data_IF_205714655663
#
_entry.id   IF_205714655663
#
_cell.length_a   1.000
_cell.length_b   1.000
_cell.length_c   1.000
_cell.angle_alpha   90.00
_cell.angle_beta   90.00
_cell.angle_gamma   90.00
#
_symmetry.space_group_name_H-M   'P 1'
#
loop_
_entity.id
_entity.type
_entity.pdbx_description
1 polymer ?
#
# COMPACT_ATOMS: atom_id res chain seq x y z
N UNK A 1 -3.15 15.33 -13.88
CA UNK A 1 -3.58 15.62 -14.77
C UNK A 1 -3.27 16.40 -15.95
N UNK A 2 -2.48 17.92 -15.66
CA UNK A 2 -1.51 18.45 -16.31
C UNK A 2 -0.52 17.83 -17.16
N UNK A 3 0.12 17.09 -17.05
CA UNK A 3 1.49 16.45 -17.40
C UNK A 3 1.33 15.60 -18.72
N UNK A 4 -0.64 14.67 -18.17
CA UNK A 4 -1.07 13.85 -19.30
C UNK A 4 -1.12 14.46 -20.02
N UNK A 5 -1.71 15.96 -20.32
CA UNK A 5 -2.31 16.42 -21.49
C UNK A 5 -0.78 16.95 -22.05
N UNK A 6 -0.18 17.71 -21.28
CA UNK A 6 1.04 17.96 -21.69
C UNK A 6 2.04 16.70 -22.58
N UNK A 7 1.98 16.02 -22.37
CA UNK A 7 2.56 14.62 -22.99
C UNK A 7 1.93 14.47 -23.78
N UNK A 8 0.67 14.01 -23.98
CA UNK A 8 -0.54 13.89 -25.01
C UNK A 8 -0.37 14.65 -26.53
N UNK A 9 -0.03 16.01 -26.28
CA UNK A 9 0.17 17.08 -27.22
C UNK A 9 1.77 16.74 -28.16
N UNK A 10 2.52 15.85 -27.95
CA UNK A 10 3.47 15.55 -28.26
C UNK A 10 3.54 14.17 -28.75
N UNK A 11 2.30 13.58 -28.84
CA UNK A 11 1.89 12.00 -29.09
C UNK A 11 1.23 11.89 -30.18
N UNK A 12 1.00 10.71 -31.10
CA UNK A 12 0.59 10.77 -32.46
C UNK A 12 -0.50 9.41 -32.03
N UNK A 13 -1.69 9.42 -33.09
CA UNK A 13 -2.12 7.87 -32.90
C UNK A 13 -1.22 6.97 -33.02
N UNK A 14 -1.42 5.76 -32.24
CA UNK A 14 -0.99 4.37 -31.63
C UNK A 14 0.27 4.44 -30.89
N UNK A 15 0.39 5.67 -30.44
CA UNK A 15 0.87 5.95 -28.79
C UNK A 15 0.43 5.75 -27.70
N UNK A 16 1.35 5.31 -26.95
CA UNK A 16 0.88 5.05 -25.89
C UNK A 16 0.98 5.92 -24.66
N UNK A 17 0.24 6.39 -23.42
CA UNK A 17 0.80 6.24 -22.14
C UNK A 17 0.78 5.64 -20.97
N UNK A 18 1.51 5.41 -19.83
CA UNK A 18 0.97 4.40 -18.44
C UNK A 18 1.34 5.87 -17.75
N UNK A 19 0.11 5.90 -16.97
CA UNK A 19 0.33 6.68 -15.35
C UNK A 19 0.74 5.76 -14.50
N UNK A 20 1.91 5.39 -14.11
CA UNK A 20 2.17 4.89 -13.21
C UNK A 20 2.43 5.94 -11.62
N UNK A 21 2.11 6.60 -11.78
CA UNK A 21 1.23 7.22 -10.06
C UNK A 21 0.34 6.82 -9.55
N UNK A 22 -0.07 8.06 -8.57
CA UNK A 22 -0.98 7.52 -7.19
C UNK A 22 -2.75 8.28 -7.92
N UNK A 23 -2.81 8.14 -9.13
CA UNK A 23 -4.12 9.03 -9.94
C UNK A 23 -5.46 8.01 -9.27
N UNK A 24 -6.20 9.08 -9.28
CA UNK A 24 -7.69 8.56 -8.58
C UNK A 24 -8.29 7.69 -10.21
N UNK A 25 -8.84 6.51 -9.93
CA UNK A 25 -9.40 5.73 -11.21
C UNK A 25 -10.30 6.30 -11.84
N UNK A 26 -10.99 7.18 -11.85
CA UNK A 26 -12.00 7.79 -12.25
C UNK A 26 -11.18 8.89 -13.13
N UNK A 27 -10.24 9.40 -12.98
CA UNK A 27 -9.55 10.18 -13.94
C UNK A 27 -8.95 9.54 -15.08
N UNK A 28 -8.74 7.88 -14.58
CA UNK A 28 -7.94 7.62 -15.77
C UNK A 28 -9.02 7.09 -16.76
N UNK A 29 -10.57 6.65 -16.16
CA UNK A 29 -11.78 6.23 -16.99
C UNK A 29 -11.45 7.80 -18.41
N UNK A 30 -11.67 8.90 -17.49
CA UNK A 30 -11.57 9.87 -18.17
C UNK A 30 -11.04 10.56 -19.53
N UNK A 31 -9.30 9.87 -19.05
CA UNK A 31 -8.45 10.59 -19.76
C UNK A 31 -8.67 9.30 -20.46
N UNK A 32 -9.14 7.75 -20.36
CA UNK A 32 -8.70 6.89 -21.58
C UNK A 32 -9.92 7.58 -22.32
N UNK A 33 -10.63 7.94 -22.13
CA UNK A 33 -12.20 8.47 -23.76
C UNK A 33 -11.95 9.62 -23.99
N UNK A 34 -10.48 10.91 -23.14
CA UNK A 34 -10.18 11.89 -24.14
C UNK A 34 -9.24 11.63 -25.05
N UNK A 35 -8.07 10.93 -24.85
CA UNK A 35 -6.84 10.50 -25.34
C UNK A 35 -7.61 9.28 -26.48
N UNK A 36 -8.05 8.24 -26.20
CA UNK A 36 -8.52 7.35 -27.12
C UNK A 36 -9.28 8.34 -28.28
N UNK A 37 -10.03 9.27 -28.40
CA UNK A 37 -10.65 9.97 -29.43
C UNK A 37 -9.33 10.71 -30.20
N UNK A 38 -8.35 10.70 -29.87
CA UNK A 38 -7.07 10.81 -30.70
C UNK A 38 -6.28 9.53 -30.98
N UNK A 39 -6.84 8.51 -30.68
CA UNK A 39 -5.89 7.22 -31.26
C UNK A 39 -4.75 7.00 -30.69
N UNK A 40 -4.75 7.87 -29.20
CA UNK A 40 -3.64 7.42 -27.93
C UNK A 40 -4.26 6.59 -26.76
N UNK A 41 -3.27 5.36 -26.58
CA UNK A 41 -3.76 4.32 -25.76
C UNK A 41 -3.30 4.78 -24.21
N UNK A 42 -4.30 4.81 -23.44
CA UNK A 42 -3.80 5.04 -22.27
C UNK A 42 -4.48 3.45 -21.50
N UNK A 43 -2.56 3.78 -20.34
CA UNK A 43 -2.72 3.01 -19.34
C UNK A 43 -2.69 3.32 -18.06
N UNK A 44 -3.71 2.86 -17.05
CA UNK A 44 -3.32 2.89 -15.27
C UNK A 44 -2.89 1.55 -14.96
N UNK A 45 -1.48 2.07 -14.05
CA UNK A 45 -0.29 1.51 -13.92
C UNK A 45 -0.33 1.45 -12.24
N UNK A 46 -1.09 0.85 -11.30
CA UNK A 46 -1.04 0.99 -9.68
C UNK A 46 0.59 0.57 -9.70
N UNK A 47 1.41 1.21 -8.91
CA UNK A 47 2.81 0.48 -8.22
C UNK A 47 2.66 0.58 -6.93
N UNK A 48 3.23 -0.88 -6.44
CA UNK A 48 3.65 -0.78 -5.12
C UNK A 48 4.98 -1.49 -5.02
N UNK A 49 5.77 -1.23 -3.75
CA UNK A 49 7.07 -1.56 -3.98
C UNK A 49 7.99 0.04 -3.51
N UNK A 50 7.32 0.88 -3.93
CA UNK A 50 8.04 2.48 -3.09
C UNK A 50 9.35 2.73 -3.81
N UNK A 51 9.86 3.06 -2.58
CA UNK A 51 11.77 3.46 -3.25
C UNK A 51 12.75 2.85 -2.69
N UNK A 52 11.74 1.34 -2.13
CA UNK A 52 12.65 -0.38 -3.28
C UNK A 52 12.58 -1.00 -3.77
N UNK A 53 11.45 -0.12 -5.10
CA UNK A 53 11.33 -0.99 -6.14
C UNK A 53 12.07 -0.65 -7.22
N UNK A 54 13.37 -0.12 -7.35
CA UNK A 54 14.58 0.01 -8.18
C UNK A 54 15.31 -1.58 -8.26
N UNK A 55 15.47 -1.78 -6.58
CA UNK A 55 16.30 -2.97 -6.41
C UNK A 55 15.52 -4.29 -6.42
N UNK A 56 14.10 -4.32 -6.13
CA UNK A 56 13.25 -5.18 -5.73
C UNK A 56 12.33 -5.54 -6.75
N UNK A 57 12.06 -4.58 -7.10
CA UNK A 57 10.78 -4.78 -8.62
C UNK A 57 9.68 -4.01 -7.84
N UNK A 58 9.36 -3.42 -8.72
CA UNK A 58 7.44 -3.09 -8.65
C UNK A 58 6.45 -4.17 -8.80
N UNK A 59 5.51 -4.54 -7.72
CA UNK A 59 4.77 -4.92 -7.56
C UNK A 59 2.94 -4.04 -8.59
N UNK A 60 2.84 -4.58 -9.62
CA UNK A 60 1.83 -3.43 -10.87
C UNK A 60 0.70 -4.33 -11.40
N UNK A 61 -0.12 -3.00 -10.90
CA UNK A 61 -1.27 -3.27 -11.45
C UNK A 61 -2.40 -2.93 -12.57
N UNK A 62 -2.41 -3.79 -13.45
CA UNK A 62 -2.34 -2.11 -14.74
C UNK A 62 -3.58 -2.78 -15.51
N UNK A 63 -4.70 -1.14 -15.70
CA UNK A 63 -5.23 -1.24 -16.44
C UNK A 63 -5.22 -0.70 -17.58
N UNK A 64 -6.45 -0.48 -18.57
CA UNK A 64 -6.77 -0.13 -20.14
C UNK A 64 -7.16 -1.11 -20.96
N UNK A 65 -6.65 -0.56 -22.55
CA UNK A 65 -6.99 -1.46 -23.70
C UNK A 65 -6.34 -2.57 -24.08
N UNK A 66 -6.87 -3.64 -23.69
CA UNK A 66 -5.96 -5.32 -23.84
C UNK A 66 -5.00 -5.39 -24.70
N UNK A 67 -5.33 -4.83 -25.54
CA UNK A 67 -4.05 -4.69 -26.80
C UNK A 67 -3.08 -3.82 -26.34
N UNK A 68 -2.92 -3.00 -25.83
CA UNK A 68 -1.93 -2.01 -25.65
C UNK A 68 -1.45 -2.40 -24.17
N UNK A 69 -2.00 -2.91 -23.40
CA UNK A 69 -1.29 -4.25 -22.41
C UNK A 69 -0.49 -4.87 -23.08
N UNK A 70 -1.12 -5.40 -23.93
CA UNK A 70 -0.13 -7.13 -24.65
C UNK A 70 1.28 -6.40 -25.50
N UNK A 71 0.91 -5.51 -26.06
CA UNK A 71 2.26 -5.09 -26.11
C UNK A 71 2.86 -4.13 -25.77
N UNK A 72 2.60 -3.55 -24.56
CA UNK A 72 3.93 -3.21 -23.62
C UNK A 72 3.82 -4.14 -22.53
N UNK A 73 3.46 -5.11 -22.58
CA UNK A 73 3.96 -6.34 -21.42
C UNK A 73 5.51 -6.65 -20.89
N UNK A 74 5.97 -6.73 -22.23
CA UNK A 74 7.39 -6.84 -22.00
C UNK A 74 8.37 -5.41 -20.72
N UNK A 75 7.22 -4.13 -20.71
CA UNK A 75 8.11 -3.04 -19.92
C UNK A 75 7.16 -3.74 -18.38
N UNK A 76 6.50 -4.19 -18.53
CA UNK A 76 5.72 -4.26 -16.94
C UNK A 76 6.41 -5.66 -16.70
N UNK A 77 6.71 -6.84 -17.36
CA UNK A 77 7.72 -8.06 -16.98
C UNK A 77 9.01 -7.56 -16.40
N UNK A 78 9.45 -6.39 -17.24
CA UNK A 78 10.80 -6.22 -16.84
C UNK A 78 11.14 -5.30 -15.37
N UNK A 79 10.07 -4.30 -15.27
CA UNK A 79 10.06 -3.53 -13.58
C UNK A 79 9.54 -4.52 -12.45
N UNK A 80 8.98 -5.77 -12.85
CA UNK A 80 8.05 -6.34 -11.84
C UNK A 80 9.53 -7.59 -11.28
N UNK A 81 9.21 -7.66 -9.90
CA UNK A 81 10.36 -8.81 -8.91
C UNK A 81 10.49 -9.93 -9.54
N UNK A 82 9.53 -10.55 -10.15
CA UNK A 82 9.81 -11.99 -10.94
C UNK A 82 9.46 -13.19 -9.49
N UNK A 83 9.44 -14.29 -10.27
CA UNK A 83 8.75 -15.49 -9.84
C UNK A 83 9.75 -15.99 -8.32
N UNK A 84 11.09 -14.85 -8.14
CA UNK A 84 12.05 -15.40 -7.18
C UNK A 84 11.92 -14.83 -5.86
N UNK A 85 10.76 -13.56 -6.18
CA UNK A 85 10.59 -12.75 -4.78
C UNK A 85 9.92 -13.51 -3.62
N UNK A 86 8.93 -14.65 -4.18
CA UNK A 86 7.97 -15.11 -3.40
C UNK A 86 8.25 -16.58 -3.80
N UNK A 87 7.97 -17.68 -2.65
CA UNK A 87 7.54 -19.33 -2.80
C UNK A 87 6.46 -19.43 -3.64
N UNK A 88 6.21 -19.74 -4.31
CA UNK A 88 5.09 -20.58 -5.37
C UNK A 88 4.03 -21.16 -4.27
N UNK A 89 2.79 -20.50 -4.49
CA UNK A 89 1.37 -20.88 -3.74
C UNK A 89 0.69 -22.16 -4.02
N UNK A 90 0.92 -23.31 -3.40
CA UNK A 90 0.48 -24.47 -3.12
C UNK A 90 -0.76 -24.44 -3.98
N UNK A 91 -0.15 -25.70 -4.69
CA UNK A 91 -1.21 -26.14 -6.04
C UNK A 91 -1.08 -25.30 -7.41
N UNK A 92 -0.55 -23.96 -7.59
CA UNK A 92 -0.08 -23.81 -8.40
C UNK A 92 0.43 -25.31 -9.44
N UNK A 93 0.50 -25.03 -11.37
CA UNK A 93 1.21 -25.61 -11.51
C UNK A 93 0.97 -25.25 -12.55
N UNK A 94 2.09 -25.90 -13.82
CA UNK A 94 2.56 -24.90 -15.35
C UNK A 94 3.06 -24.21 -15.17
N UNK A 95 4.02 -23.00 -15.95
CA UNK A 95 4.62 -22.17 -16.36
C UNK A 95 4.12 -20.78 -15.45
N UNK A 96 4.63 -19.89 -14.70
CA UNK A 96 4.11 -19.35 -14.02
C UNK A 96 3.53 -18.09 -14.59
N UNK A 97 2.74 -17.75 -13.86
CA UNK A 97 1.71 -16.63 -14.39
C UNK A 97 2.61 -15.12 -14.64
N UNK A 98 1.78 -13.92 -15.14
CA UNK A 98 1.78 -13.02 -14.79
C UNK A 98 1.89 -12.05 -13.42
N UNK A 99 0.91 -12.93 -12.85
CA UNK A 99 0.63 -11.96 -11.51
C UNK A 99 2.02 -13.24 -10.46
N UNK A 100 2.29 -14.10 -11.14
CA UNK A 100 3.40 -14.72 -10.01
C UNK A 100 4.51 -14.13 -10.42
N UNK A 101 4.81 -13.37 -11.83
CA UNK A 101 5.55 -12.62 -11.89
C UNK A 101 5.51 -11.49 -10.95
N UNK A 102 4.78 -11.04 -10.17
CA UNK A 102 4.83 -9.73 -9.72
C UNK A 102 3.84 -8.73 -10.55
N UNK A 103 3.18 -8.39 -11.70
CA UNK A 103 2.26 -7.85 -12.66
C UNK A 103 1.09 -8.58 -13.08
N UNK A 104 0.19 -7.70 -13.00
CA UNK A 104 -1.47 -8.46 -13.46
C UNK A 104 -2.28 -7.20 -14.54
N UNK A 105 -2.91 -7.88 -15.60
CA UNK A 105 -3.70 -6.63 -15.74
C UNK A 105 -4.99 -7.16 -15.53
N UNK A 106 -5.73 -6.05 -14.88
CA UNK A 106 -6.70 -5.64 -13.61
C UNK A 106 -7.62 -5.55 -14.46
N UNK A 107 -7.79 -5.17 -15.92
CA UNK A 107 -9.15 -5.28 -16.66
C UNK A 107 -9.02 -3.44 -17.17
N UNK A 108 -10.04 -3.19 -17.77
CA UNK A 108 -10.00 -1.79 -18.61
C UNK A 108 -9.51 -0.60 -17.98
N UNK A 109 -9.38 0.22 -18.92
CA UNK A 109 -9.33 1.80 -17.59
C UNK A 109 -9.42 2.24 -16.45
N UNK A 110 -8.46 2.25 -15.60
CA UNK A 110 -9.07 2.40 -14.00
C UNK A 110 -9.00 0.96 -13.31
N UNK A 111 -8.72 0.08 -14.08
CA UNK A 111 -9.05 -0.90 -12.77
C UNK A 111 -8.19 -1.39 -12.64
N UNK A 112 -6.56 -0.76 -13.08
CA UNK A 112 -5.18 -0.84 -12.12
C UNK A 112 -5.38 -0.33 -10.82
N UNK A 113 -5.18 1.29 -10.57
CA UNK A 113 -5.66 2.05 -9.93
C UNK A 113 -6.34 1.98 -9.10
N UNK A 114 -7.53 1.29 -9.36
CA UNK A 114 -8.68 0.61 -8.64
C UNK A 114 -8.40 -0.22 -7.74
N UNK A 115 -7.50 -1.51 -7.86
CA UNK A 115 -6.62 -2.75 -7.47
C UNK A 115 -5.63 -1.71 -6.40
N UNK A 116 -4.73 -1.17 -7.11
CA UNK A 116 -4.23 -0.47 -6.11
C UNK A 116 -4.28 0.70 -5.14
N UNK A 117 -5.24 1.13 -5.36
CA UNK A 117 -6.37 2.01 -4.39
C UNK A 117 -6.76 1.04 -2.91
N UNK A 118 -7.51 0.28 -3.12
CA UNK A 118 -7.71 -0.97 -2.73
C UNK A 118 -6.30 -1.81 -1.70
N UNK A 119 -5.36 -2.03 -2.50
CA UNK A 119 -4.29 -2.56 -1.95
C UNK A 119 -3.88 -1.49 -0.63
N UNK A 120 -3.39 0.28 -1.20
CA UNK A 120 -3.34 0.62 0.27
C UNK A 120 -4.63 1.23 1.04
N UNK A 121 -5.91 0.77 1.11
CA UNK A 121 -6.49 0.62 1.78
C UNK A 121 -6.16 -0.14 3.19
N UNK A 122 -6.06 -1.29 2.72
CA UNK A 122 -5.59 -2.48 3.49
C UNK A 122 -3.95 -2.22 4.38
N UNK A 123 -3.26 -1.52 3.26
CA UNK A 123 -2.02 -1.38 3.72
C UNK A 123 -1.93 -0.52 5.33
N UNK A 124 -2.76 0.61 4.89
CA UNK A 124 -3.43 1.45 5.89
C UNK A 124 -3.87 0.95 7.09
N UNK A 125 -4.72 -0.02 7.00
CA UNK A 125 -5.45 -1.08 8.04
C UNK A 125 -4.69 -1.55 8.60
N UNK A 126 -4.09 -2.20 7.80
CA UNK A 126 -2.53 -2.54 8.69
C UNK A 126 -1.27 -2.02 9.23
N UNK A 127 -1.32 -0.51 9.19
CA UNK A 127 -0.17 0.11 9.78
C UNK A 127 -0.80 0.55 10.82
N UNK A 128 -2.52 0.81 11.17
CA UNK A 128 -3.00 1.42 12.03
C UNK A 128 -3.07 -0.17 13.37
N UNK A 129 -3.50 -0.99 12.85
CA UNK A 129 -3.36 -2.46 13.75
C UNK A 129 -2.10 -2.23 14.57
N UNK A 130 -1.04 -2.03 13.71
CA UNK A 130 0.81 -2.37 14.22
C UNK A 130 0.77 -1.24 15.06
N UNK A 131 0.19 0.08 15.19
CA UNK A 131 0.31 1.06 15.55
C UNK A 131 -0.63 1.03 16.85
N UNK A 132 -1.55 0.60 17.25
CA UNK A 132 -2.63 0.51 18.16
C UNK A 132 -1.70 -0.42 19.03
N UNK A 133 -1.83 -2.01 18.27
CA UNK A 133 -1.18 -2.61 19.13
C UNK A 133 -0.01 -2.71 19.91
N UNK A 134 1.13 -1.73 18.90
CA UNK A 134 2.49 -1.77 19.86
C UNK A 134 1.91 -0.76 21.23
N UNK A 135 1.36 0.74 20.90
CA UNK A 135 0.53 1.51 21.82
C UNK A 135 0.29 0.39 23.24
N UNK A 136 -0.70 -0.05 23.25
CA UNK A 136 -1.21 -1.12 23.76
C UNK A 136 -0.33 -2.05 24.64
N UNK A 137 1.42 -2.18 24.02
CA UNK A 137 2.29 -2.70 24.42
C UNK A 137 2.83 -1.46 25.56
N UNK A 138 3.53 -0.42 24.76
CA UNK A 138 3.76 1.04 25.65
C UNK A 138 3.62 1.74 26.83
N UNK A 139 1.86 1.43 26.71
CA UNK A 139 1.07 1.70 27.73
C UNK A 139 0.77 0.16 29.16
N UNK A 140 1.75 -0.62 28.92
CA UNK A 140 1.65 -1.64 29.50
C UNK A 140 2.37 -1.90 31.03
N UNK A 141 2.57 -0.69 31.79
CA UNK A 141 3.19 -0.32 32.65
C UNK A 141 1.74 0.69 33.52
N UNK A 142 1.26 1.18 33.02
CA UNK A 142 -0.17 2.41 32.94
C UNK A 142 -0.07 2.11 34.49
N UNK A 143 -0.13 1.13 35.23
CA UNK A 143 -0.91 0.64 36.76
C UNK A 143 0.26 1.43 37.72
N UNK A 144 1.51 1.56 37.20
CA UNK A 144 2.77 1.89 38.22
C UNK A 144 2.44 3.61 37.80
N UNK A 145 1.96 4.28 37.03
CA UNK A 145 1.88 5.33 36.86
C UNK A 145 0.85 6.48 37.63
N UNK A 146 1.14 6.90 38.68
CA UNK A 146 0.12 7.86 39.61
C UNK A 146 -0.45 8.56 38.82
N UNK A 147 -1.55 9.17 38.47
CA UNK A 147 -2.50 9.99 37.17
C UNK A 147 -3.68 10.70 38.45
N UNK A 148 -3.08 12.26 38.49
CA UNK A 148 -3.81 13.01 39.16
C UNK A 148 -5.69 12.88 38.76
N UNK A 149 -6.53 11.71 39.18
CA UNK A 149 -7.55 12.23 38.65
C UNK A 149 -8.82 13.52 39.06
N UNK A 150 -9.01 12.94 37.86
CA UNK A 150 -10.25 14.33 37.75
C UNK A 150 -11.86 13.54 37.44
N UNK A 151 -12.84 14.65 37.73
CA UNK A 151 -14.24 14.19 37.78
C UNK A 151 -14.60 13.31 36.27
N UNK A 152 -14.23 13.28 35.42
CA UNK A 152 -14.12 12.93 33.81
C UNK A 152 -13.31 11.93 33.63
N UNK A 153 -12.39 11.22 34.31
CA UNK A 153 -11.15 10.25 34.03
C UNK A 153 -11.60 9.01 34.78
N UNK A 154 -12.10 8.24 34.32
CA UNK A 154 -12.40 7.08 35.48
C UNK A 154 -11.21 6.45 35.67
N UNK A 155 -11.44 5.66 36.83
CA UNK A 155 -10.05 4.93 37.71
C UNK A 155 -9.58 3.53 37.00
N UNK A 156 -8.46 3.58 36.59
CA UNK A 156 -7.77 2.03 36.58
C UNK A 156 -8.54 1.35 37.05
N UNK A 157 -9.55 -0.02 36.40
CA UNK A 157 -9.29 -1.43 37.57
C UNK A 157 -8.67 -1.96 37.72
N UNK A 158 -8.29 -2.62 39.23
CA UNK A 158 -7.01 -3.55 38.88
C UNK A 158 -5.69 -3.05 38.27
N UNK A 159 -4.67 -2.14 38.70
CA UNK A 159 -4.17 -1.48 38.26
C UNK A 159 -2.97 -2.58 38.87
N UNK A 160 -2.85 -3.66 39.34
CA UNK A 160 -1.83 -4.48 39.45
C UNK A 160 -1.42 -5.52 38.38
N UNK A 161 -2.62 -5.51 37.36
CA UNK A 161 -2.12 -6.40 36.41
C UNK A 161 -1.30 -5.52 35.00
N UNK A 162 -1.39 -4.27 35.38
CA UNK A 162 -0.58 -3.27 33.97
C UNK A 162 0.55 -2.90 34.69
N UNK A 163 1.86 -3.64 35.16
CA UNK A 163 2.53 -3.02 35.93
C UNK A 163 4.24 -3.75 35.04
N UNK A 164 4.06 -3.93 33.59
CA UNK A 164 5.36 -4.63 32.53
C UNK A 164 6.12 -2.97 32.15
N UNK A 165 7.19 -3.82 32.62
CA UNK A 165 8.26 -2.73 31.53
C UNK A 165 8.46 -3.33 30.43
N UNK A 166 8.24 -2.95 29.52
CA UNK A 166 8.22 -4.10 27.95
C UNK A 166 9.16 -3.19 26.81
N UNK A 167 10.13 -3.33 26.61
CA UNK A 167 10.57 -2.56 25.22
C UNK A 167 10.12 -2.87 24.27
N UNK A 168 9.42 -1.86 23.86
CA UNK A 168 8.68 -2.33 22.62
C UNK A 168 9.39 -2.28 21.03
N UNK A 169 10.34 -1.79 21.09
CA UNK A 169 11.36 -1.83 20.08
C UNK A 169 11.93 -3.70 19.97
N UNK A 170 12.36 -4.56 20.99
CA UNK A 170 12.31 -5.68 21.08
C UNK A 170 11.05 -6.57 20.67
N UNK A 171 9.63 -5.90 21.16
CA UNK A 171 8.94 -6.75 20.61
C UNK A 171 8.61 -6.36 19.34
N UNK A 172 8.35 -5.18 18.69
CA UNK A 172 8.78 -5.97 17.26
C UNK A 172 9.79 -6.51 16.52
N UNK A 173 10.70 -6.31 16.81
CA UNK A 173 11.96 -7.98 16.64
C UNK A 173 11.57 -9.10 16.94
N UNK A 174 10.89 -9.13 17.78
CA UNK A 174 10.48 -10.98 18.41
C UNK A 174 9.55 -11.31 17.13
N UNK A 175 8.44 -9.93 16.94
CA UNK A 175 7.24 -10.62 16.20
C UNK A 175 7.51 -10.49 14.77
N UNK A 176 8.67 -9.57 13.81
CA UNK A 176 9.06 -9.70 12.61
C UNK A 176 9.55 -11.36 12.53
N UNK A 177 10.22 -12.13 13.77
CA UNK A 177 10.82 -13.35 13.28
C UNK A 177 9.90 -14.54 13.60
N UNK A 178 8.72 -14.65 12.34
CA UNK A 178 8.32 -16.08 12.61
C UNK A 178 7.05 -15.70 13.31
N UNK A 179 6.42 -14.77 13.71
CA UNK A 179 5.09 -14.62 14.28
C UNK A 179 4.09 -14.51 13.25
N UNK A 180 2.56 -14.43 12.94
CA UNK A 180 1.44 -14.37 12.06
C UNK A 180 1.34 -13.12 11.68
N UNK A 181 1.63 -12.35 12.47
CA UNK A 181 1.46 -10.96 11.84
C UNK A 181 2.74 -10.46 11.42
N UNK A 182 4.15 -11.08 10.96
CA UNK A 182 5.41 -11.05 10.30
C UNK A 182 4.61 -10.50 9.19
N UNK A 183 5.36 -9.56 8.32
CA UNK A 183 5.37 -8.59 7.27
C UNK A 183 6.15 -7.49 6.87
N UNK A 184 6.17 -6.91 5.61
CA UNK A 184 7.72 -5.95 5.56
C UNK A 184 7.10 -4.60 6.38
N UNK A 185 5.83 -4.38 6.52
CA UNK A 185 5.49 -3.02 7.55
C UNK A 185 6.06 -3.30 8.81
N UNK A 186 5.84 -4.57 9.43
CA UNK A 186 6.36 -4.95 10.52
C UNK A 186 8.08 -4.72 10.55
N UNK A 187 8.37 -4.77 9.47
CA UNK A 187 10.24 -4.76 9.07
C UNK A 187 10.19 -3.35 9.52
N UNK A 188 9.89 -2.49 8.46
CA UNK A 188 10.01 -1.08 8.56
C UNK A 188 9.15 -0.85 9.94
N UNK A 189 8.64 -1.28 10.76
CA UNK A 189 8.12 -0.57 11.93
C UNK A 189 9.59 -0.81 13.42
N UNK A 190 9.66 -2.34 13.32
CA UNK A 190 10.96 -2.37 14.01
C UNK A 190 12.18 -1.82 13.77
N UNK A 191 12.77 -1.60 12.14
CA UNK A 191 13.73 -0.75 12.11
C UNK A 191 13.33 1.01 12.44
N UNK A 192 12.61 1.37 12.60
CA UNK A 192 12.42 2.53 13.04
C UNK A 192 12.38 2.92 14.32
N UNK A 193 11.73 1.79 15.10
CA UNK A 193 11.95 2.06 16.39
C UNK A 193 13.30 1.42 17.14
N UNK A 194 13.93 0.91 16.24
CA UNK A 194 15.46 0.38 16.37
C UNK A 194 16.26 1.92 16.16
N UNK A 195 16.10 2.63 15.85
CA UNK A 195 16.34 4.03 15.27
C UNK A 195 16.01 5.17 16.16
N UNK A 196 15.31 5.21 16.28
CA UNK A 196 13.97 6.01 17.48
C UNK A 196 13.28 4.99 18.29
N UNK A 197 13.50 4.49 19.11
CA UNK A 197 12.28 4.10 20.76
C UNK A 197 11.65 4.29 21.04
N UNK A 198 11.29 5.83 20.92
CA UNK A 198 10.15 6.67 21.55
C UNK A 198 9.64 7.38 20.67
N UNK A 199 9.91 7.19 19.18
CA UNK A 199 9.35 8.30 18.41
C UNK A 199 9.01 9.65 18.14
N UNK A 200 9.56 10.22 19.56
CA UNK A 200 9.55 11.59 19.50
C UNK A 200 9.60 12.19 18.64
N UNK A 201 10.80 12.56 17.80
CA UNK A 201 11.14 13.40 17.05
C UNK A 201 9.86 13.92 15.65
N UNK A 202 9.08 12.35 15.67
CA UNK A 202 8.16 12.80 15.01
C UNK A 202 6.53 13.46 14.98
N UNK A 203 6.05 14.35 14.25
CA UNK A 203 5.38 15.40 14.50
C UNK A 203 3.92 14.74 14.89
N UNK A 204 3.76 13.39 14.53
CA UNK A 204 2.71 12.89 14.02
C UNK A 204 1.56 12.67 13.05
N UNK A 205 2.08 13.41 11.77
CA UNK A 205 1.24 14.36 11.09
C UNK A 205 1.49 13.73 9.78
N UNK A 206 0.51 12.51 9.39
CA UNK A 206 0.27 11.89 8.09
C UNK A 206 -0.72 13.19 6.96
N UNK A 207 0.06 12.67 5.91
CA UNK A 207 -0.68 13.70 4.78
C UNK A 207 -1.55 12.23 4.01
N UNK A 208 -3.06 12.89 3.55
CA UNK A 208 -3.55 11.77 3.03
C UNK A 208 -3.55 12.11 1.57
N UNK A 209 -3.02 11.31 0.89
CA UNK A 209 -2.26 10.79 -0.41
C UNK A 209 -4.10 10.22 -1.50
N UNK A 210 -5.52 10.26 -0.57
CA UNK A 210 -5.98 9.69 -1.56
C UNK A 210 -6.73 8.42 -1.11
N UNK A 211 -5.81 7.20 -1.37
CA UNK A 211 -6.24 6.82 -1.74
C UNK A 211 -7.24 5.77 -0.53
N UNK A 212 -6.75 6.07 0.53
CA UNK A 212 -7.22 5.48 1.81
C UNK A 212 -9.15 5.86 1.88
N UNK A 213 -9.00 7.36 1.74
CA UNK A 213 -10.31 8.14 1.70
C UNK A 213 -11.00 7.26 0.08
N UNK A 214 -10.63 7.00 -0.89
CA UNK A 214 -10.90 6.76 -2.21
C UNK A 214 -10.98 5.47 -1.88
N UNK A 215 -10.77 4.48 -0.98
CA UNK A 215 -11.46 3.23 -0.94
C UNK A 215 -12.33 3.17 0.56
N UNK A 216 -12.54 3.60 0.70
CA UNK A 216 -13.84 3.99 2.11
C UNK A 216 -14.94 4.58 0.94
N UNK A 217 -14.60 5.42 0.27
CA UNK A 217 -15.60 6.10 -0.60
C UNK A 217 -16.09 4.64 -1.94
N UNK A 218 -15.61 4.01 -2.24
CA UNK A 218 -15.52 2.74 -2.67
C UNK A 218 -16.38 1.86 -2.17
N UNK A 219 -16.14 1.45 -1.01
CA UNK A 219 -16.90 0.81 -0.61
C UNK A 219 -18.17 0.94 0.27
N UNK A 220 -18.29 2.12 0.28
CA UNK A 220 -19.54 2.68 0.58
C UNK A 220 -20.96 2.63 -0.60
N UNK A 221 -19.99 3.23 -1.88
CA UNK A 221 -20.69 3.12 -3.06
C UNK A 221 -21.31 1.68 -3.15
N UNK A 222 -20.26 0.83 -3.22
CA UNK A 222 -20.51 -0.77 -3.62
C UNK A 222 -21.46 -1.13 -2.18
N UNK A 223 -21.53 -1.35 -1.23
CA UNK A 223 -22.75 -1.24 -0.21
C UNK A 223 -21.81 -2.57 0.95
N UNK A 224 -20.47 -2.46 0.63
CA UNK A 224 -19.51 -3.32 1.72
C UNK A 224 -18.84 -2.92 3.04
#
# INVERSE_FOLDING_TARGET
RDTIRKVAAELQPGDAIIDGGNTYYHDDIHFAEELGKQGIDHLDCGTSGGVFGLERGYCLMIGGPEEAYKRLEPIFATLAPGVGEAERTPGLTGDPSPAENGYLYCGPAGAGHFVKMVHNGIEYGMMAAIAEGLNVIKGANAGVITRDGDAETAPMENPEYYQYEIDVSQVAEVWRRGSVVGSWLLDLTAASLAESPTLEEFSGRVSDSGEGRWTSIAAIDEGV
#
